data_IF_299275344071
#
_entry.id   IF_299275344071
#
_cell.length_a   1.000
_cell.length_b   1.000
_cell.length_c   1.000
_cell.angle_alpha   90.00
_cell.angle_beta   90.00
_cell.angle_gamma   90.00
#
_symmetry.space_group_name_H-M   'P 1'
#
loop_
_entity.id
_entity.type
_entity.pdbx_description
1 polymer ?
#
# COMPACT_ATOMS: atom_id res chain seq x y z
N UNK A 1 19.41 -1.93 2.38
CA UNK A 1 19.92 0.08 2.65
C UNK A 1 18.53 0.44 1.84
N UNK A 2 17.57 1.26 2.43
CA UNK A 2 16.48 1.84 2.20
C UNK A 2 16.21 2.55 1.10
N UNK A 3 15.26 2.83 -0.13
CA UNK A 3 15.49 3.32 -0.88
C UNK A 3 15.70 5.21 -0.72
N UNK A 4 15.98 6.17 -1.40
CA UNK A 4 15.70 7.68 -1.28
C UNK A 4 14.50 7.75 -0.89
N UNK A 5 14.24 8.76 -0.39
CA UNK A 5 12.68 9.15 -0.30
C UNK A 5 12.76 9.98 -1.75
N UNK A 6 11.17 9.22 -1.96
CA UNK A 6 10.62 10.59 -3.79
C UNK A 6 10.16 11.59 -2.70
N UNK A 7 11.09 12.49 -3.44
CA UNK A 7 10.80 13.63 -3.57
C UNK A 7 9.77 14.65 -4.97
N UNK A 8 9.51 13.71 -5.74
CA UNK A 8 8.89 14.33 -6.89
C UNK A 8 7.84 14.89 -6.29
N UNK A 9 7.01 15.47 -7.22
CA UNK A 9 5.75 16.43 -6.81
C UNK A 9 5.21 15.27 -7.05
N UNK A 10 4.00 15.27 -6.09
CA UNK A 10 2.96 14.26 -5.92
C UNK A 10 1.49 14.78 -6.42
N UNK A 11 1.33 14.00 -7.58
CA UNK A 11 -0.38 14.50 -7.92
C UNK A 11 -1.59 13.67 -6.56
N UNK A 12 -2.43 14.46 -7.30
CA UNK A 12 -3.87 14.24 -6.40
C UNK A 12 -4.02 12.42 -5.92
N UNK A 13 -3.89 11.85 -7.60
CA UNK A 13 -3.81 9.88 -7.53
C UNK A 13 -3.17 9.30 -6.76
N UNK A 14 -1.52 10.01 -6.21
CA UNK A 14 -0.91 9.92 -5.31
C UNK A 14 -1.48 10.09 -3.71
N UNK A 15 -1.79 11.16 -3.80
CA UNK A 15 -1.78 12.06 -2.23
C UNK A 15 -2.80 11.38 -1.80
N UNK A 16 -4.01 10.79 -2.49
CA UNK A 16 -5.87 11.32 -2.20
C UNK A 16 -5.72 9.64 -1.33
N UNK A 17 -5.46 9.85 0.11
CA UNK A 17 -5.51 8.03 0.51
C UNK A 17 -6.64 8.63 1.51
N UNK A 18 -7.39 7.17 1.78
CA UNK A 18 -8.23 7.05 3.12
C UNK A 18 -7.79 7.15 4.79
N UNK A 19 -6.31 6.81 4.39
CA UNK A 19 -5.25 7.06 5.44
C UNK A 19 -5.18 5.62 6.25
N UNK A 20 -5.74 4.41 5.46
CA UNK A 20 -5.34 3.19 6.25
C UNK A 20 -4.17 2.90 6.28
N UNK A 21 -3.95 1.63 7.21
CA UNK A 21 -2.34 1.13 7.41
C UNK A 21 -2.51 -0.28 6.57
N UNK A 22 -1.38 -0.67 6.79
CA UNK A 22 -1.41 -2.63 5.97
C UNK A 22 -2.00 -3.52 6.68
N UNK A 23 -1.49 -3.35 8.03
CA UNK A 23 -2.82 -4.27 9.09
C UNK A 23 -4.06 -4.00 9.36
N UNK A 24 -4.42 -3.11 8.50
CA UNK A 24 -6.44 -2.94 8.29
C UNK A 24 -6.68 -4.30 7.40
N UNK A 25 -5.89 -4.72 6.66
CA UNK A 25 -6.30 -5.40 5.84
C UNK A 25 -5.97 -6.97 6.04
N UNK A 26 -5.54 -7.45 7.14
CA UNK A 26 -5.44 -8.58 7.94
C UNK A 26 -4.77 -9.96 7.01
N UNK A 27 -3.47 -9.15 6.18
CA UNK A 27 -2.76 -9.53 5.58
C UNK A 27 -1.55 -10.81 6.32
N UNK A 28 -1.01 -11.54 5.71
CA UNK A 28 -0.14 -13.11 6.22
C UNK A 28 0.93 -11.65 6.61
N UNK A 29 1.22 -12.57 8.09
CA UNK A 29 2.45 -11.67 8.74
C UNK A 29 3.99 -11.54 7.69
N UNK A 30 3.97 -12.42 7.33
CA UNK A 30 5.39 -13.15 6.12
C UNK A 30 5.28 -11.40 5.32
N UNK A 31 3.89 -11.23 4.87
CA UNK A 31 4.08 -9.91 3.34
C UNK A 31 4.00 -8.79 4.55
N UNK A 32 3.32 -8.84 5.63
CA UNK A 32 3.51 -7.68 5.98
C UNK A 32 4.89 -7.22 6.72
N UNK A 33 5.63 -8.09 7.28
CA UNK A 33 7.06 -7.93 7.40
C UNK A 33 7.72 -7.20 5.88
N UNK A 34 7.90 -7.84 4.80
CA UNK A 34 8.20 -7.52 3.72
C UNK A 34 7.73 -6.58 3.33
N UNK A 35 6.81 -5.64 3.52
CA UNK A 35 6.08 -4.75 3.24
C UNK A 35 7.15 -3.50 4.08
N UNK A 36 7.46 -4.13 5.34
CA UNK A 36 8.28 -2.59 6.34
C UNK A 36 9.38 -3.00 5.99
N UNK A 37 9.81 -3.74 5.75
CA UNK A 37 11.13 -3.97 5.33
C UNK A 37 12.28 -3.17 3.93
N UNK A 38 11.02 -2.74 3.19
CA UNK A 38 11.44 -2.58 2.39
C UNK A 38 10.81 -0.59 2.50
N UNK A 39 10.58 0.04 3.40
CA UNK A 39 10.26 0.89 3.71
C UNK A 39 8.91 1.24 3.15
N UNK A 40 7.69 0.51 3.09
CA UNK A 40 6.46 1.24 2.37
C UNK A 40 5.71 1.17 4.14
N UNK A 41 5.31 2.23 4.42
CA UNK A 41 4.67 1.99 5.65
C UNK A 41 2.98 2.35 5.57
N UNK A 42 2.37 3.08 4.62
CA UNK A 42 1.55 3.24 4.24
C UNK A 42 0.99 2.73 3.16
N UNK A 43 0.11 2.04 2.49
CA UNK A 43 -0.73 2.05 1.32
C UNK A 43 -1.03 2.94 0.42
N UNK A 44 -0.58 3.21 -0.92
CA UNK A 44 -1.11 4.04 -2.01
C UNK A 44 -2.56 4.10 -1.93
N UNK A 45 -3.40 5.37 -2.29
CA UNK A 45 -4.52 5.20 -3.14
C UNK A 45 -5.17 4.02 -3.67
N UNK A 46 -4.42 3.77 -4.78
CA UNK A 46 -4.71 2.81 -5.30
C UNK A 46 -4.84 0.80 -4.73
N UNK A 47 -3.89 0.95 -3.43
CA UNK A 47 -3.66 -0.09 -3.03
C UNK A 47 -4.35 -0.33 -1.87
N UNK A 48 -5.42 0.91 -1.41
CA UNK A 48 -6.23 0.87 -0.64
C UNK A 48 -7.71 0.41 -1.17
N UNK A 49 -7.86 0.71 -2.33
CA UNK A 49 -8.78 0.15 -3.26
C UNK A 49 -8.91 -0.99 -3.56
N UNK A 50 -7.62 -1.66 -4.13
CA UNK A 50 -7.36 -2.73 -5.04
C UNK A 50 -6.76 -4.03 -4.10
N UNK A 51 -6.25 -3.25 -3.23
CA UNK A 51 -6.25 -5.03 -2.07
C UNK A 51 -7.59 -5.38 -1.33
N UNK A 52 -8.19 -4.48 -0.98
CA UNK A 52 -9.66 -5.37 -0.84
C UNK A 52 -10.43 -6.06 -1.74
N UNK A 53 -10.49 -6.03 -2.96
CA UNK A 53 -10.87 -6.53 -3.95
C UNK A 53 -10.30 -7.63 -4.26
N UNK A 54 -8.79 -7.57 -4.32
CA UNK A 54 -8.30 -8.34 -4.86
C UNK A 54 -8.38 -9.71 -3.62
N UNK A 55 -8.50 -9.79 -2.21
CA UNK A 55 -8.65 -10.34 -0.98
C UNK A 55 -10.09 -10.85 -1.43
N UNK A 56 -10.84 -10.62 -2.09
CA UNK A 56 -11.99 -11.32 -2.34
C UNK A 56 -11.62 -12.67 -3.75
N UNK A 57 -10.81 -12.69 -4.13
CA UNK A 57 -10.63 -13.76 -5.60
C UNK A 57 -11.36 -12.95 -6.49
N UNK A 58 -11.43 -11.91 -6.62
CA UNK A 58 -11.71 -11.33 -8.16
C UNK A 58 -10.14 -10.83 -8.69
N UNK A 59 -10.84 -10.11 -10.20
CA UNK A 59 -9.79 -9.52 -10.89
C UNK A 59 -9.78 -8.44 -10.78
N UNK A 60 -8.38 -7.49 -10.67
CA UNK A 60 -8.60 -6.40 -10.81
C UNK A 60 -7.88 -5.64 -12.13
N UNK A 61 -8.70 -4.59 -12.87
CA UNK A 61 -8.10 -3.72 -13.82
C UNK A 61 -7.45 -2.45 -13.55
#
# INVERSE_FOLDING_TARGET
KLPPKDNRPKTSDVTNTKGHSFEDYCLKRELLMGIYEKGWEKPSPVQEQAIPIALTGRDVL
#
